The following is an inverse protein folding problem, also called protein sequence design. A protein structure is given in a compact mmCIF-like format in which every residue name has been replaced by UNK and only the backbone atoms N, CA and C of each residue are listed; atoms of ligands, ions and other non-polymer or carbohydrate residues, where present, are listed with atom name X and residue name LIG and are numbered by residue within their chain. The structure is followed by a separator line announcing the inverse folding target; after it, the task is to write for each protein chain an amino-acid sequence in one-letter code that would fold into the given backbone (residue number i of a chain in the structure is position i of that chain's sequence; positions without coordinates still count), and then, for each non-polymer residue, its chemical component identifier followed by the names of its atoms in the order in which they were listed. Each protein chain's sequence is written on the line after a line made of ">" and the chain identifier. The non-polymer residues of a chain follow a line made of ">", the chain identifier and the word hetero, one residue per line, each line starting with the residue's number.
data_IF_171365366490
#
_entry.id   IF_171365366490
#
_cell.length_a   1.000
_cell.length_b   1.000
_cell.length_c   1.000
_cell.angle_alpha   90.00
_cell.angle_beta   90.00
_cell.angle_gamma   90.00
#
_symmetry.space_group_name_H-M   'P 1'
#
loop_
_entity.id
_entity.type
_entity.pdbx_description
1 polymer ?
#
# COMPACT_ATOMS: atom_id res chain seq x y z
N UNK A 1 1.14 6.54 6.52
CA UNK A 1 1.25 6.66 5.26
C UNK A 1 2.92 6.31 4.29
N UNK A 2 3.44 5.29 3.94
CA UNK A 2 4.40 5.02 3.62
C UNK A 2 4.34 5.65 2.56
N UNK A 3 4.02 6.39 1.79
CA UNK A 3 4.64 6.87 0.48
C UNK A 3 4.36 8.50 0.30
N UNK A 4 3.34 8.84 1.08
CA UNK A 4 2.80 10.12 1.40
C UNK A 4 3.70 11.89 0.85
N UNK A 5 4.95 11.38 1.11
CA UNK A 5 5.93 12.32 0.36
C UNK A 5 6.60 11.93 -0.82
N UNK A 6 6.11 11.23 -1.49
CA UNK A 6 6.70 10.65 -2.94
C UNK A 6 5.70 11.06 -3.93
N UNK A 7 6.06 11.50 -5.19
CA UNK A 7 5.37 11.60 -6.08
C UNK A 7 4.25 10.45 -6.97
N UNK A 8 3.58 10.64 -7.49
CA UNK A 8 2.28 9.22 -7.72
C UNK A 8 3.43 8.09 -7.97
N UNK A 9 4.00 8.75 -9.37
CA UNK A 9 4.80 7.65 -9.99
C UNK A 9 5.86 7.27 -9.05
N UNK A 10 6.69 7.36 -8.27
CA UNK A 10 7.14 6.94 -7.26
C UNK A 10 6.50 6.67 -5.91
N UNK A 11 5.70 6.83 -5.60
CA UNK A 11 4.63 6.34 -4.45
C UNK A 11 4.50 4.81 -5.55
N UNK A 12 3.86 4.67 -6.78
CA UNK A 12 2.96 3.51 -7.12
C UNK A 12 4.33 2.36 -7.18
N UNK A 13 5.63 2.88 -7.98
CA UNK A 13 6.74 2.18 -8.33
C UNK A 13 7.02 1.53 -6.60
N UNK A 14 7.08 2.02 -5.19
CA UNK A 14 7.64 1.25 -4.28
C UNK A 14 6.51 1.07 -3.42
N UNK A 15 5.26 0.88 -4.25
CA UNK A 15 3.79 0.32 -3.21
C UNK A 15 3.95 -1.03 -4.26
N UNK A 16 4.62 -1.15 -5.53
CA UNK A 16 4.63 -2.43 -5.73
C UNK A 16 5.83 -2.87 -5.76
N UNK A 17 6.81 -2.60 -5.22
CA UNK A 17 7.82 -3.72 -4.69
C UNK A 17 7.98 -3.89 -3.43
N UNK A 18 6.83 -3.16 -2.16
CA UNK A 18 5.87 -3.72 -0.75
C UNK A 18 5.63 -5.29 -1.46
N UNK A 19 4.40 -4.66 -2.44
CA UNK A 19 3.68 -6.21 -2.91
C UNK A 19 4.47 -7.57 -3.31
N UNK A 20 5.29 -7.27 -4.27
CA UNK A 20 6.36 -8.20 -4.23
C UNK A 20 6.97 -8.92 -3.23
N UNK A 21 7.47 -7.78 -2.01
CA UNK A 21 8.49 -8.48 -1.19
C UNK A 21 7.66 -9.10 0.09
N UNK A 22 6.89 -8.87 0.02
CA UNK A 22 5.41 -9.79 0.83
C UNK A 22 4.96 -10.77 0.61
N UNK A 23 5.05 -10.91 -0.80
CA UNK A 23 5.04 -12.27 -1.35
C UNK A 23 5.92 -13.04 -1.71
N UNK A 24 6.89 -12.83 -1.53
CA UNK A 24 8.41 -13.32 -1.52
C UNK A 24 8.86 -13.70 -0.42
N UNK A 25 8.47 -13.15 0.51
CA UNK A 25 9.02 -13.74 2.08
C UNK A 25 7.66 -14.16 2.99
N UNK A 26 6.53 -14.47 2.66
CA UNK A 26 5.02 -15.23 2.99
C UNK A 26 4.58 -14.10 3.61
N UNK A 27 4.85 -12.97 3.85
CA UNK A 27 4.65 -11.86 4.82
C UNK A 27 3.74 -10.90 4.66
N UNK A 28 3.13 -9.89 5.27
CA UNK A 28 1.67 -9.15 5.21
C UNK A 28 2.49 -7.57 5.55
N UNK A 29 2.21 -6.98 4.73
CA UNK A 29 1.99 -5.22 4.73
C UNK A 29 0.72 -4.70 5.28
N UNK A 30 0.32 -4.01 6.48
CA UNK A 30 -0.30 -3.18 6.95
C UNK A 30 -0.06 -1.38 6.61
N UNK A 31 -0.98 -1.51 5.52
CA UNK A 31 -0.96 0.13 5.14
C UNK A 31 -1.57 0.99 5.31
N UNK A 32 -1.65 2.24 6.26
CA UNK A 32 -2.61 3.50 6.15
C UNK A 32 -2.31 4.27 5.05
N UNK A 33 -3.67 4.81 4.15
CA UNK A 33 -3.68 5.25 3.38
C UNK A 33 -5.08 6.18 3.10
N UNK A 34 -4.95 7.59 2.37
CA UNK A 34 -6.06 8.21 2.28
C UNK A 34 -6.39 7.98 0.76
N UNK A 35 -5.44 7.46 0.15
CA UNK A 35 -5.55 6.95 -1.32
C UNK A 35 -6.61 5.66 -1.83
N UNK A 36 -7.85 6.08 -1.97
CA UNK A 36 -8.50 4.37 -2.48
C UNK A 36 -7.82 3.55 -3.41
N UNK A 37 -7.53 4.57 -4.45
CA UNK A 37 -6.52 3.50 -5.93
C UNK A 37 -5.53 2.99 -5.00
N UNK A 38 -4.73 3.21 -4.37
CA UNK A 38 -3.90 2.55 -3.93
C UNK A 38 -4.45 1.42 -2.49
N UNK A 39 -5.87 1.65 -1.83
CA UNK A 39 -5.94 1.09 -0.76
C UNK A 39 -6.36 -0.35 -1.82
N UNK A 40 -6.94 -0.30 -3.13
CA UNK A 40 -7.94 -0.92 -4.50
C UNK A 40 -6.67 -2.01 -4.33
N UNK A 41 -5.66 -1.96 -4.14
CA UNK A 41 -4.69 -3.15 -4.88
C UNK A 41 -3.89 -3.80 -3.39
N UNK A 42 -4.67 -3.57 -2.22
CA UNK A 42 -4.68 -4.96 -1.65
C UNK A 42 -5.45 -6.06 -1.33
N UNK A 43 -4.84 -7.09 -0.64
CA UNK A 43 -6.00 -7.98 -0.66
C UNK A 43 -7.30 -7.54 0.47
N UNK A 44 -7.05 -6.95 1.27
CA UNK A 44 -8.16 -6.47 1.95
C UNK A 44 -8.10 -5.08 2.42
N UNK A 45 -9.12 -4.16 2.46
CA UNK A 45 -9.49 -2.93 2.80
C UNK A 45 -10.42 -2.42 4.04
N UNK A 46 -10.05 -1.88 4.90
CA UNK A 46 -10.72 -1.70 6.26
C UNK A 46 -10.71 -0.15 6.38
N UNK A 47 -12.34 -0.10 6.65
CA UNK A 47 -12.39 1.48 6.91
C UNK A 47 -12.58 1.92 8.57
N UNK A 48 -11.79 2.62 8.84
CA UNK A 48 -11.86 3.55 10.33
C UNK A 48 -12.77 4.25 10.08
N UNK A 49 -14.44 3.44 10.49
CA UNK A 49 -15.39 4.80 11.59
C UNK A 49 -15.13 4.84 12.58
N UNK A 50 -15.44 6.30 12.79
CA UNK A 50 -15.64 6.45 14.51
C UNK A 50 -16.53 5.72 15.63
#
# INVERSE_FOLDING_TARGET
>A
EPTGNLDRGTADAVFGLMMDCAREQGTAFVVVTHDAALAARCGATLQLAR
#
